data_IF_081500496189
#
_entry.id   IF_081500496189
#
_cell.length_a   1.000
_cell.length_b   1.000
_cell.length_c   1.000
_cell.angle_alpha   90.00
_cell.angle_beta   90.00
_cell.angle_gamma   90.00
#
_symmetry.space_group_name_H-M   'P 1'
#
loop_
_entity.id
_entity.type
_entity.pdbx_description
1 polymer ?
#
# COMPACT_ATOMS: atom_id res chain seq x y z
N UNK A 1 -5.37 -8.33 2.86
CA UNK A 1 -4.39 -7.41 2.01
C UNK A 1 -3.92 -6.76 3.98
N UNK A 2 -2.78 -6.44 3.88
CA UNK A 2 -2.03 -6.03 5.19
C UNK A 2 -1.22 -4.33 4.01
N UNK A 3 -1.47 -3.53 4.81
CA UNK A 3 -0.72 -2.15 4.32
C UNK A 3 0.11 -1.75 5.57
N UNK A 4 2.06 -1.24 5.57
CA UNK A 4 2.63 -0.98 6.95
C UNK A 4 2.84 1.20 5.83
N UNK A 5 2.62 1.69 6.59
CA UNK A 5 3.19 3.47 6.33
C UNK A 5 4.64 3.10 7.16
N UNK A 6 5.84 3.82 5.85
CA UNK A 6 7.02 3.63 6.08
C UNK A 6 7.50 2.16 6.14
N UNK A 7 8.71 2.29 7.98
CA UNK A 7 9.20 1.25 8.52
C UNK A 7 7.78 0.79 9.97
N UNK A 8 7.12 1.08 9.55
CA UNK A 8 5.71 1.42 10.63
C UNK A 8 4.91 -0.52 10.53
N UNK A 9 4.84 -0.86 11.58
CA UNK A 9 4.01 -2.37 11.93
C UNK A 9 2.60 -2.37 10.48
N UNK A 10 2.48 -3.64 10.03
CA UNK A 10 1.63 -4.00 9.00
C UNK A 10 0.21 -4.21 9.74
N UNK A 11 -0.92 -3.32 9.03
CA UNK A 11 -2.13 -3.54 9.59
C UNK A 11 -2.87 -3.99 8.59
N UNK A 12 -3.88 -4.79 8.83
CA UNK A 12 -4.98 -5.16 7.89
C UNK A 12 -5.96 -4.25 7.32
N UNK A 13 -5.87 -4.24 5.98
CA UNK A 13 -6.41 -3.16 5.48
C UNK A 13 -8.05 -4.15 4.74
N UNK A 14 -7.58 -5.07 4.16
CA UNK A 14 -8.96 -5.89 3.36
C UNK A 14 -8.82 -7.30 4.03
N UNK A 15 -10.11 -8.07 4.22
CA UNK A 15 -10.05 -9.42 4.56
C UNK A 15 -10.98 -9.55 3.50
N UNK A 16 -11.13 -11.38 3.36
CA UNK A 16 -12.23 -11.91 2.71
C UNK A 16 -11.98 -11.34 0.82
N UNK A 17 -11.04 -11.43 0.07
CA UNK A 17 -10.78 -10.69 -1.19
C UNK A 17 -11.05 -11.97 -1.84
N UNK A 18 -11.84 -12.12 -2.58
CA UNK A 18 -12.12 -13.50 -3.66
C UNK A 18 -11.49 -12.71 -4.99
N UNK A 19 -10.78 -11.20 -5.28
CA UNK A 19 -9.47 -11.14 -6.11
C UNK A 19 -8.83 -10.93 -5.93
N UNK A 20 -7.57 -10.79 -6.94
CA UNK A 20 -6.13 -10.64 -6.65
C UNK A 20 -5.95 -9.37 -6.46
N UNK A 21 -7.42 -8.04 -6.92
CA UNK A 21 -7.03 -6.62 -7.39
C UNK A 21 -7.60 -6.16 -6.14
N UNK A 22 -6.84 -5.67 -5.08
CA UNK A 22 -7.10 -4.32 -4.13
C UNK A 22 -6.76 -2.77 -4.65
N UNK A 23 -7.72 -1.78 -4.74
CA UNK A 23 -7.88 -0.37 -4.72
C UNK A 23 -7.63 0.11 -2.98
N UNK A 24 -6.21 0.63 -2.85
CA UNK A 24 -5.80 1.19 -1.94
C UNK A 24 -6.45 2.83 -2.35
N UNK A 25 -7.13 3.61 -1.83
CA UNK A 25 -7.38 5.18 -1.91
C UNK A 25 -7.27 5.68 -1.13
N UNK A 26 -7.10 4.88 0.14
CA UNK A 26 -6.41 5.88 1.83
C UNK A 26 -4.39 6.01 1.43
N UNK A 27 -3.73 6.54 0.39
CA UNK A 27 -2.76 6.82 0.49
C UNK A 27 -2.50 8.14 0.15
N UNK A 28 -1.50 8.54 0.95
CA UNK A 28 -1.22 10.11 1.17
C UNK A 28 0.26 10.61 0.07
N UNK A 29 0.22 11.45 -0.34
CA UNK A 29 1.46 11.60 -1.30
C UNK A 29 2.49 12.37 -0.47
N UNK A 30 3.84 11.54 -0.93
CA UNK A 30 4.86 11.72 -0.02
C UNK A 30 5.35 10.63 1.12
N UNK A 31 4.29 9.55 1.10
CA UNK A 31 4.73 8.53 2.22
C UNK A 31 5.28 7.19 1.36
N UNK A 32 5.79 6.52 1.70
CA UNK A 32 5.78 5.39 1.38
C UNK A 32 5.18 4.45 1.83
N UNK A 33 4.64 2.96 1.07
CA UNK A 33 3.50 2.23 1.52
C UNK A 33 4.06 0.99 1.16
N UNK A 34 3.77 0.02 2.73
CA UNK A 34 4.88 -1.24 2.26
C UNK A 34 2.95 -2.40 2.17
N UNK A 35 3.10 -3.32 1.64
CA UNK A 35 2.06 -4.25 1.07
C UNK A 35 2.27 -5.72 0.49
N UNK A 36 1.67 -6.24 1.68
CA UNK A 36 1.56 -8.04 1.59
C UNK A 36 0.03 -8.43 1.48
N UNK A 37 0.30 -9.75 0.93
CA UNK A 37 -1.12 -10.06 0.53
C UNK A 37 -1.07 -11.31 1.51
N UNK A 38 -2.00 -11.65 2.43
CA UNK A 38 -1.48 -13.39 2.93
C UNK A 38 -2.95 -14.20 2.21
N UNK A 39 -2.68 -15.40 1.89
CA UNK A 39 -3.93 -15.85 1.39
C UNK A 39 -4.38 -16.83 3.20
N UNK A 40 -6.11 -16.82 2.63
CA UNK A 40 -6.57 -17.73 4.67
C UNK A 40 -7.25 -18.67 3.78
N UNK A 41 -7.43 -19.70 4.53
CA UNK A 41 -8.29 -20.92 4.01
C UNK A 41 -8.73 -21.35 5.54
N UNK A 42 -9.89 -22.54 5.38
CA UNK A 42 -10.61 -22.99 6.47
C UNK A 42 -9.12 -23.45 7.87
N UNK A 43 -8.10 -23.54 7.47
CA UNK A 43 -7.15 -23.88 8.59
C UNK A 43 -6.02 -22.76 8.81
N UNK A 44 -6.73 -21.43 8.70
CA UNK A 44 -6.01 -20.17 9.10
C UNK A 44 -5.27 -19.32 8.03
N UNK A 45 -4.76 -18.74 8.34
CA UNK A 45 -3.85 -17.43 7.28
C UNK A 45 -2.27 -18.38 7.12
N UNK A 46 -2.34 -18.64 5.63
CA UNK A 46 -0.53 -19.08 5.26
C UNK A 46 0.12 -17.84 5.12
N UNK A 47 1.28 -18.50 4.63
CA UNK A 47 2.53 -17.64 4.39
C UNK A 47 2.45 -16.26 3.87
N UNK A 48 3.28 -15.22 4.09
CA UNK A 48 2.96 -14.12 3.06
C UNK A 48 3.64 -13.59 1.97
N UNK A 49 2.42 -13.66 1.14
CA UNK A 49 3.69 -12.76 -0.62
C UNK A 49 4.99 -12.22 -0.14
N UNK A 50 5.65 -11.74 -1.10
CA UNK A 50 6.64 -10.97 -1.54
C UNK A 50 5.61 -9.72 -0.59
N UNK A 51 6.99 -8.59 -0.31
CA UNK A 51 6.48 -7.11 -0.08
C UNK A 51 6.19 -6.39 -1.22
N UNK A 52 5.24 -6.02 -1.21
CA UNK A 52 5.33 -4.49 -2.05
C UNK A 52 5.37 -3.28 -2.10
N UNK A 53 6.60 -2.88 -2.65
CA UNK A 53 6.87 -0.79 -1.66
C UNK A 53 6.54 -0.43 -2.77
N UNK A 54 5.94 1.27 -2.72
CA UNK A 54 5.45 1.88 -3.16
C UNK A 54 5.85 3.24 -2.40
N UNK A 55 6.39 3.80 -3.50
CA UNK A 55 6.84 5.32 -2.75
C UNK A 55 5.39 6.49 -3.50
N UNK A 56 4.29 6.79 -2.84
CA UNK A 56 3.45 7.70 -3.56
C UNK A 56 4.53 9.56 -3.83
N UNK A 57 4.98 9.90 -4.64
CA UNK A 57 5.59 11.30 -4.76
C UNK A 57 4.63 12.14 -4.23
N UNK A 58 5.54 12.94 -3.62
CA UNK A 58 4.77 14.56 -3.21
C UNK A 58 4.37 15.07 -4.48
N UNK A 59 3.26 15.65 -5.39
CA UNK A 59 3.60 16.60 -6.43
C UNK A 59 4.68 17.01 -6.34
N UNK A 60 5.20 17.35 -7.49
CA UNK A 60 6.43 18.47 -7.38
C UNK A 60 5.42 19.87 -7.07
N UNK A 61 5.70 20.42 -5.98
CA UNK A 61 5.22 22.32 -6.15
C UNK A 61 5.84 22.56 -7.79
N UNK A 62 5.11 22.61 -8.16
CA UNK A 62 5.32 22.89 -9.95
C UNK A 62 6.42 23.96 -9.98
N UNK A 63 7.63 22.99 -10.06
CA UNK A 63 9.09 24.25 -10.44
C UNK A 63 8.54 25.23 -11.57
N UNK A 64 8.62 26.51 -11.15
CA UNK A 64 8.31 27.79 -11.98
C UNK A 64 6.92 28.09 -12.07
N UNK A 65 6.08 28.90 -11.24
CA UNK A 65 5.84 29.99 -12.11
C UNK A 65 6.44 30.53 -12.95
N UNK A 66 5.71 30.76 -14.00
CA UNK A 66 6.46 31.25 -15.01
C UNK A 66 6.53 32.72 -15.17
N UNK A 67 7.73 33.02 -15.27
CA UNK A 67 8.06 34.39 -15.54
C UNK A 67 7.34 34.90 -16.64
N UNK A 68 6.50 36.03 -16.80
CA UNK A 68 6.19 36.59 -17.53
C UNK A 68 5.71 38.01 -17.29
#
# INVERSE_FOLDING_TARGET
MSKAEGTGGFRNIALGLTTPTFFDNAVSTGHSYRYVVTAQDANGAGPLSDEATITIPKQREAASHVAH
#
